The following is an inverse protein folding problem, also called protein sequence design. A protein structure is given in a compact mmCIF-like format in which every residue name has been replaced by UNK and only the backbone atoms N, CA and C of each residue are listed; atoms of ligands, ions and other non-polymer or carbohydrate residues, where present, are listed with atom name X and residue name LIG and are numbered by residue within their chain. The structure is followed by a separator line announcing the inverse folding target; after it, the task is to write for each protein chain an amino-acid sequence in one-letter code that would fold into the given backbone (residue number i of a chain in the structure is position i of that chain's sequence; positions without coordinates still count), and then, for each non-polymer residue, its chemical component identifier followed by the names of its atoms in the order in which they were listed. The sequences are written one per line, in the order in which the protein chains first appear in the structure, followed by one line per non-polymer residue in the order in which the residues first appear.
data_IF_396653925222
#
_entry.id   IF_396653925222
#
_cell.length_a   1.000
_cell.length_b   1.000
_cell.length_c   1.000
_cell.angle_alpha   90.00
_cell.angle_beta   90.00
_cell.angle_gamma   90.00
#
_symmetry.space_group_name_H-M   'P 1'
#
loop_
_entity.id
_entity.type
_entity.pdbx_description
1 polymer ?
#
# COMPACT_ATOMS: atom_id res chain seq x y z
N UNK A 1 -4.38 7.87 0.40
CA UNK A 1 -4.47 6.88 1.36
C UNK A 1 -5.64 7.16 2.12
N UNK A 2 -5.41 8.85 2.84
CA UNK A 2 -7.25 8.84 3.54
C UNK A 2 -8.15 8.77 2.85
N UNK A 3 -8.52 9.45 1.04
CA UNK A 3 -9.52 8.91 0.27
C UNK A 3 -10.05 7.17 0.24
N UNK A 4 -8.61 6.60 0.21
CA UNK A 4 -8.95 5.14 -0.14
C UNK A 4 -9.78 4.54 1.29
N UNK A 5 -8.85 5.52 2.55
CA UNK A 5 -9.74 4.49 3.66
C UNK A 5 -11.19 5.42 4.35
N UNK A 6 -11.47 6.39 3.18
CA UNK A 6 -12.58 7.67 3.82
C UNK A 6 -13.77 6.10 4.40
N UNK A 7 -14.04 5.44 3.01
CA UNK A 7 -15.17 4.39 3.43
C UNK A 7 -14.57 3.71 4.26
N UNK A 8 -15.84 3.14 5.49
CA UNK A 8 -15.41 2.87 6.98
C UNK A 8 -15.21 1.12 6.78
N UNK A 9 -15.32 0.34 5.77
CA UNK A 9 -15.75 -0.72 4.86
C UNK A 9 -14.33 -1.43 4.55
N UNK A 10 -12.95 -0.12 3.63
CA UNK A 10 -12.20 -0.50 3.27
C UNK A 10 -11.23 -0.88 4.45
N UNK A 11 -10.67 -2.17 4.99
CA UNK A 11 -9.70 -2.28 5.67
C UNK A 11 -8.36 -2.15 4.91
N UNK A 12 -8.21 -2.78 4.18
CA UNK A 12 -6.25 -2.67 3.42
C UNK A 12 -6.79 -1.75 1.67
N UNK A 13 -5.15 -1.13 1.40
CA UNK A 13 -4.97 -0.68 0.02
C UNK A 13 -3.58 -1.86 -0.60
N UNK A 14 -4.11 -2.34 -1.47
CA UNK A 14 -3.09 -2.90 -2.20
C UNK A 14 -2.34 -2.49 -3.43
N UNK A 15 -1.72 -2.63 -3.64
CA UNK A 15 -0.33 -2.17 -4.96
C UNK A 15 0.63 -3.42 -5.38
N UNK A 16 0.56 -2.94 -6.68
CA UNK A 16 1.46 -4.40 -7.45
C UNK A 16 2.26 -3.17 -8.57
N UNK A 17 3.74 -2.79 -8.00
CA UNK A 17 4.15 -2.52 -8.92
C UNK A 17 5.16 -3.66 -9.69
N UNK A 18 5.71 -3.53 -10.71
CA UNK A 18 6.40 -3.96 -11.57
C UNK A 18 7.82 -4.28 -10.21
N UNK A 19 8.06 -5.49 -10.34
CA UNK A 19 9.19 -5.85 -9.73
C UNK A 19 10.62 -5.55 -9.84
N UNK A 20 10.54 -5.10 -11.27
CA UNK A 20 11.57 -4.13 -11.53
C UNK A 20 11.83 -3.07 -11.59
N UNK A 21 10.70 -2.12 -10.72
CA UNK A 21 10.53 -0.96 -10.33
C UNK A 21 11.13 -0.73 -8.79
N UNK A 22 11.86 -0.80 -8.72
CA UNK A 22 12.70 -0.71 -6.82
C UNK A 22 12.14 0.73 -6.68
N UNK A 23 12.39 1.55 -7.02
CA UNK A 23 12.25 3.13 -6.26
C UNK A 23 10.90 3.21 -6.11
N UNK A 24 9.50 2.37 -6.37
CA UNK A 24 8.14 2.53 -6.56
C UNK A 24 8.45 1.17 -5.09
N UNK A 25 8.48 0.42 -5.16
CA UNK A 25 9.23 -0.38 -3.95
C UNK A 25 9.61 0.11 -2.54
N UNK A 26 10.66 1.01 -2.48
CA UNK A 26 11.41 1.83 -1.58
C UNK A 26 9.83 2.73 -1.07
N UNK A 27 9.68 3.19 -1.99
CA UNK A 27 8.55 4.37 -1.82
C UNK A 27 7.46 4.09 -1.02
N UNK A 28 7.02 3.12 -1.41
CA UNK A 28 5.49 2.11 -0.68
C UNK A 28 6.07 1.84 0.82
N UNK A 29 7.33 1.22 0.79
CA UNK A 29 7.81 0.75 2.00
C UNK A 29 8.12 1.78 3.46
N UNK A 30 8.33 3.11 2.39
CA UNK A 30 8.44 4.17 3.33
C UNK A 30 7.06 4.89 3.90
N UNK A 31 6.12 4.99 3.18
CA UNK A 31 4.67 4.47 3.75
C UNK A 31 3.90 4.08 4.28
N UNK A 32 4.66 2.89 4.92
CA UNK A 32 4.14 1.45 5.80
C UNK A 32 3.65 0.27 5.07
N UNK A 33 3.78 0.35 3.65
CA UNK A 33 3.48 -0.73 2.75
C UNK A 33 3.92 -1.91 3.39
N UNK A 34 3.88 -3.20 3.42
CA UNK A 34 4.50 -4.45 3.38
C UNK A 34 3.82 -5.23 2.09
N UNK A 35 5.36 -5.61 2.03
CA UNK A 35 5.32 -6.91 0.61
C UNK A 35 4.58 -7.77 1.05
N UNK A 36 3.40 -8.91 0.49
CA UNK A 36 2.70 -10.06 0.81
C UNK A 36 3.02 -10.54 -0.37
N UNK A 37 3.46 -10.61 -1.13
CA UNK A 37 3.81 -11.71 -2.33
C UNK A 37 4.55 -10.83 -3.58
N UNK A 38 5.15 -12.02 -4.18
CA UNK A 38 5.34 -11.29 -5.63
C UNK A 38 4.54 -12.63 -6.58
N UNK A 39 3.96 -11.91 -7.67
CA UNK A 39 2.97 -12.48 -8.49
C UNK A 39 2.96 -12.00 -10.22
N UNK A 40 2.85 -12.98 -10.73
CA UNK A 40 2.55 -12.88 -11.99
C UNK A 40 1.40 -12.25 -12.71
N UNK A 41 1.16 -10.80 -13.17
CA UNK A 41 0.02 -10.74 -13.87
C UNK A 41 0.07 -10.18 -15.62
N UNK A 42 -0.43 -11.70 -15.77
CA UNK A 42 0.20 -11.94 -17.64
C UNK A 42 1.45 -11.56 -17.69
N UNK A 43 2.04 -10.78 -18.68
CA UNK A 43 2.90 -10.90 -18.96
C UNK A 43 4.40 -9.76 -17.58
N UNK A 44 3.21 -9.16 -16.62
CA UNK A 44 3.60 -8.55 -15.74
C UNK A 44 4.01 -9.21 -14.82
N UNK A 45 5.67 -9.35 -14.18
CA UNK A 45 6.25 -9.46 -13.01
C UNK A 45 6.18 -8.65 -11.70
N UNK A 46 4.62 -8.72 -10.72
CA UNK A 46 4.98 -7.63 -9.98
C UNK A 46 5.40 -8.31 -8.34
N UNK A 47 5.16 -7.04 -7.56
CA UNK A 47 5.26 -7.29 -6.26
C UNK A 47 3.78 -6.59 -5.48
N UNK A 48 3.42 -7.44 -5.00
CA UNK A 48 1.89 -6.92 -4.14
C UNK A 48 2.49 -6.64 -2.84
N UNK A 49 2.34 -4.90 -2.78
CA UNK A 49 1.98 -4.37 -1.49
C UNK A 49 0.72 -4.22 -0.53
N UNK A 50 0.91 -4.16 0.79
CA UNK A 50 -0.12 -3.72 1.47
C UNK A 50 -0.05 -3.03 2.60
N UNK A 51 -0.97 -1.96 2.92
CA UNK A 51 -1.25 -1.08 3.83
C UNK A 51 -2.95 -1.55 4.46
N UNK A 52 -2.53 -2.08 5.75
CA UNK A 52 -3.86 -2.26 6.14
C UNK A 52 -4.64 -0.92 7.26
N UNK A 53 -5.50 -0.33 7.31
CA UNK A 53 -6.27 0.51 7.81
C UNK A 53 -5.54 0.91 9.49
N UNK A 54 -5.39 0.01 10.74
CA UNK A 54 -4.36 -0.57 11.80
C UNK A 54 -3.14 0.49 11.56
N UNK A 55 -2.76 -0.05 10.47
CA UNK A 55 -1.31 0.64 9.96
C UNK A 55 -1.32 2.49 9.11
N UNK A 56 -2.36 2.35 9.00
CA UNK A 56 -2.45 3.48 8.10
C UNK A 56 -2.72 5.20 10.01
N UNK A 57 -1.27 5.28 9.55
CA UNK A 57 -1.94 6.94 10.56
C UNK A 57 -2.12 7.88 9.75
N UNK A 58 -3.37 8.27 9.83
CA UNK A 58 -3.55 9.62 9.23
C UNK A 58 -2.90 10.60 10.23
N UNK A 59 -2.37 11.21 9.43
CA UNK A 59 -1.48 12.87 10.08
C UNK A 59 -2.68 14.04 10.05
N UNK A 60 -4.16 13.74 10.09
CA UNK A 60 -5.32 14.69 10.35
C UNK A 60 -5.99 14.80 11.04
N UNK A 61 -5.42 14.67 12.55
CA UNK A 61 -6.22 15.35 13.65
C UNK A 61 -5.14 15.64 14.74
N UNK A 62 -5.48 17.12 15.10
CA UNK A 62 -4.93 17.42 16.20
C UNK A 62 -6.10 17.26 17.39
N UNK A 63 -5.20 17.16 18.30
CA UNK A 63 -5.99 16.42 19.77
C UNK A 63 -7.04 17.58 19.68
N UNK A 64 -8.20 16.99 20.06
CA UNK A 64 -9.41 17.60 20.83
C UNK A 64 -9.72 16.87 22.35
#
# INVERSE_FOLDING_TARGET
LARCFAAPEVSAVLVDPLASNVRAHRFYQRFGFRLIERRQFGADDCLVYRLDRADFKDSGTPDS
#
